data_IF_455911211075
#
_entry.id   IF_455911211075
#
_cell.length_a   1.000
_cell.length_b   1.000
_cell.length_c   1.000
_cell.angle_alpha   90.00
_cell.angle_beta   90.00
_cell.angle_gamma   90.00
#
_symmetry.space_group_name_H-M   'P 1'
#
loop_
_entity.id
_entity.type
_entity.pdbx_description
1 polymer ?
#
# COMPACT_ATOMS: atom_id res chain seq x y z
N UNK A 1 -11.62 -9.54 -5.26
CA UNK A 1 -11.89 -8.83 -4.06
C UNK A 1 -12.45 -7.53 -3.94
N UNK A 2 -13.51 -7.10 -2.92
CA UNK A 2 -14.36 -5.82 -2.67
C UNK A 2 -13.78 -5.68 -0.96
N UNK A 3 -13.54 -6.66 -0.49
CA UNK A 3 -13.23 -7.14 1.20
C UNK A 3 -11.86 -7.64 1.31
N UNK A 4 -10.68 -6.48 2.33
CA UNK A 4 -9.27 -6.80 2.49
C UNK A 4 -9.03 -7.83 3.04
N UNK A 5 -10.18 -8.14 4.48
CA UNK A 5 -10.02 -9.83 5.35
C UNK A 5 -10.16 -10.91 4.11
N UNK A 6 -10.96 -11.31 3.37
CA UNK A 6 -11.20 -12.21 2.71
C UNK A 6 -10.29 -12.18 1.69
N UNK A 7 -9.43 -11.37 1.27
CA UNK A 7 -7.68 -10.88 0.10
C UNK A 7 -6.82 -11.56 1.20
N UNK A 8 -6.96 -11.24 2.77
CA UNK A 8 -5.86 -11.56 3.18
C UNK A 8 -5.91 -12.94 3.68
N UNK A 9 -6.66 -13.87 3.65
CA UNK A 9 -7.25 -14.58 4.39
C UNK A 9 -6.50 -16.16 3.38
N UNK A 10 -6.78 -15.57 1.78
CA UNK A 10 -6.19 -16.35 0.63
C UNK A 10 -4.57 -16.18 0.85
N UNK A 11 -4.33 -14.73 0.82
CA UNK A 11 -2.96 -14.12 0.96
C UNK A 11 -2.10 -14.95 1.56
N UNK A 12 -2.48 -14.86 2.98
CA UNK A 12 -1.73 -15.30 3.83
C UNK A 12 -1.52 -16.95 3.89
N UNK A 13 -2.66 -17.94 3.37
CA UNK A 13 -2.38 -19.16 3.02
C UNK A 13 -1.47 -19.48 2.37
N UNK A 14 -1.37 -18.99 0.77
CA UNK A 14 -0.60 -18.25 0.27
C UNK A 14 1.17 -18.18 0.30
N UNK A 15 1.66 -17.10 1.32
CA UNK A 15 2.29 -16.83 2.05
C UNK A 15 3.01 -17.46 2.55
N UNK A 16 2.50 -18.49 3.53
CA UNK A 16 2.90 -19.38 4.47
C UNK A 16 3.58 -20.81 4.02
N UNK A 17 3.47 -20.98 2.41
CA UNK A 17 2.96 -22.45 1.83
C UNK A 17 4.95 -21.68 1.03
N UNK A 18 5.46 -20.75 1.39
CA UNK A 18 6.60 -20.37 0.57
C UNK A 18 7.57 -19.71 1.50
N UNK A 19 7.21 -19.09 2.84
CA UNK A 19 8.07 -18.58 4.04
C UNK A 19 8.80 -19.56 4.66
N UNK A 20 10.37 -20.12 4.27
CA UNK A 20 10.87 -20.91 4.93
C UNK A 20 12.18 -20.67 5.36
N UNK A 21 12.14 -19.36 5.45
CA UNK A 21 13.46 -18.02 5.99
C UNK A 21 12.98 -17.28 6.15
N UNK A 22 14.45 -16.51 6.33
CA UNK A 22 14.40 -14.89 6.49
C UNK A 22 13.91 -14.33 4.86
N UNK A 23 12.20 -13.37 5.28
CA UNK A 23 12.21 -12.74 4.87
C UNK A 23 11.38 -11.43 4.97
N UNK A 24 11.20 -10.49 3.96
CA UNK A 24 10.74 -9.27 4.13
C UNK A 24 9.61 -8.85 3.37
N UNK A 25 8.57 -8.00 3.94
CA UNK A 25 7.71 -7.70 3.04
C UNK A 25 7.27 -6.44 2.01
N UNK A 26 7.11 -6.21 1.11
CA UNK A 26 7.04 -4.63 0.40
C UNK A 26 5.95 -4.38 -0.53
N UNK A 27 4.80 -3.29 0.08
CA UNK A 27 3.84 -3.09 -0.40
C UNK A 27 3.86 -1.41 -0.89
N UNK A 28 3.44 -1.00 -1.70
CA UNK A 28 3.07 0.20 -2.55
C UNK A 28 1.61 0.64 -2.09
N UNK A 29 1.12 1.63 -1.96
CA UNK A 29 -0.09 2.14 -1.81
C UNK A 29 -0.84 1.27 -1.26
N UNK A 30 -2.00 1.21 -1.69
CA UNK A 30 -2.97 -0.18 -0.89
C UNK A 30 -1.75 -1.31 -0.77
N UNK A 31 -0.88 -1.84 -1.53
CA UNK A 31 -0.19 -2.75 -0.86
C UNK A 31 0.66 -2.77 0.51
N UNK A 32 0.86 -1.59 0.85
CA UNK A 32 1.29 -0.97 1.76
C UNK A 32 0.30 -1.58 3.12
N UNK A 33 -0.76 -1.38 3.21
CA UNK A 33 -2.37 -1.56 4.24
C UNK A 33 -2.07 -3.27 3.95
N UNK A 34 -1.94 -3.59 2.85
CA UNK A 34 -2.04 -5.38 2.76
C UNK A 34 -0.76 -5.77 3.62
N UNK A 35 0.29 -5.66 3.03
CA UNK A 35 1.66 -6.23 3.68
C UNK A 35 1.57 -5.82 5.46
N UNK A 36 1.02 -4.50 5.77
CA UNK A 36 1.03 -4.92 7.05
C UNK A 36 -0.14 -5.52 8.06
N UNK A 37 -1.22 -5.37 7.02
CA UNK A 37 -1.87 -6.82 7.53
C UNK A 37 -1.37 -8.00 7.13
N UNK A 38 -1.26 -8.03 6.53
CA UNK A 38 -0.25 -9.63 6.44
C UNK A 38 0.67 -10.12 7.69
N UNK A 39 1.55 -9.19 7.58
CA UNK A 39 2.51 -9.51 8.66
C UNK A 39 1.88 -9.53 10.28
N UNK A 40 1.04 -8.35 10.25
CA UNK A 40 0.37 -8.48 11.63
C UNK A 40 -0.53 -10.19 12.04
N UNK A 41 -0.85 -10.80 11.04
CA UNK A 41 -1.39 -12.17 11.19
C UNK A 41 -0.50 -13.30 11.04
N UNK A 42 1.24 -12.80 10.40
CA UNK A 42 2.14 -13.38 10.75
C UNK A 42 3.04 -13.92 11.72
N UNK A 43 3.02 -12.71 12.27
CA UNK A 43 3.67 -12.55 13.66
C UNK A 43 3.02 -13.14 14.60
N UNK A 44 1.77 -12.95 14.47
CA UNK A 44 0.53 -13.64 16.07
C UNK A 44 0.43 -15.58 15.49
N UNK A 45 1.37 -15.65 14.25
CA UNK A 45 1.23 -17.31 13.64
C UNK A 45 2.82 -17.50 14.05
N UNK A 46 3.99 -16.90 14.93
CA UNK A 46 4.89 -16.88 15.02
C UNK A 46 6.00 -16.20 14.10
N UNK A 47 5.95 -15.59 12.78
CA UNK A 47 6.69 -15.52 12.11
C UNK A 47 6.89 -14.23 12.38
N UNK A 48 8.14 -13.86 12.21
CA UNK A 48 8.71 -12.18 11.97
C UNK A 48 9.70 -11.64 10.42
N UNK A 49 8.75 -10.77 10.14
CA UNK A 49 9.85 -10.43 8.55
C UNK A 49 11.38 -9.74 9.65
N UNK A 50 12.31 -9.38 8.50
CA UNK A 50 13.17 -9.10 8.95
C UNK A 50 13.31 -7.07 8.68
N UNK A 51 12.01 -7.06 7.55
CA UNK A 51 11.71 -5.68 7.93
C UNK A 51 10.50 -5.30 6.55
N UNK A 52 9.51 -4.89 7.23
CA UNK A 52 8.25 -4.34 6.66
C UNK A 52 8.33 -3.18 5.67
N UNK A 53 8.70 -3.20 4.41
CA UNK A 53 8.74 -1.91 3.77
C UNK A 53 7.09 -1.43 3.44
N UNK A 54 7.07 -0.11 3.97
CA UNK A 54 5.88 0.54 2.80
C UNK A 54 6.34 1.67 2.30
N UNK A 55 5.36 1.72 1.05
CA UNK A 55 6.07 2.77 0.04
C UNK A 55 4.54 3.60 -0.01
N UNK A 56 4.72 4.57 0.15
CA UNK A 56 3.73 5.81 -0.86
C UNK A 56 2.32 5.12 -0.47
N UNK A 57 1.70 5.12 1.41
CA UNK A 57 0.59 4.69 1.88
C UNK A 57 0.53 5.16 3.30
N UNK A 58 -0.59 5.54 3.19
CA UNK A 58 -0.68 6.10 4.86
C UNK A 58 -1.05 5.07 5.59
N UNK A 59 -0.95 5.26 6.85
CA UNK A 59 -1.20 4.11 8.09
C UNK A 59 -2.92 3.75 8.22
N UNK A 60 -3.30 2.95 8.39
CA UNK A 60 -4.44 2.24 8.56
C UNK A 60 -5.86 3.04 9.34
N UNK A 61 -5.13 3.76 11.01
CA UNK A 61 -6.29 4.05 11.52
C UNK A 61 -6.61 6.24 10.75
N UNK A 62 -6.07 5.84 9.31
CA UNK A 62 -6.32 7.38 8.84
C UNK A 62 -7.25 7.12 7.80
N UNK A 63 -8.36 7.13 7.80
CA UNK A 63 -9.39 7.30 6.72
C UNK A 63 -9.37 7.83 5.32
N UNK A 64 -9.44 7.07 3.92
CA UNK A 64 -9.44 8.61 3.08
C UNK A 64 -10.16 9.50 3.22
N UNK A 65 -10.00 10.54 2.74
CA UNK A 65 -10.70 11.76 2.93
C UNK A 65 -11.67 12.41 2.05
N UNK A 66 -10.99 11.63 0.69
CA UNK A 66 -11.95 11.94 -0.42
C UNK A 66 -12.14 10.51 -1.14
N UNK A 67 -12.73 9.60 -0.27
CA UNK A 67 -13.20 8.06 -1.45
C UNK A 67 -14.22 8.23 -2.51
N UNK A 68 -13.71 7.47 -3.55
CA UNK A 68 -14.48 7.82 -4.80
C UNK A 68 -15.45 6.42 -4.93
N UNK A 69 -14.86 5.21 -4.29
CA UNK A 69 -15.35 4.11 -4.50
C UNK A 69 -16.81 4.02 -5.24
N UNK A 70 -17.61 5.04 -4.01
CA UNK A 70 -19.21 4.83 -3.91
C UNK A 70 -19.97 5.62 -5.26
N UNK A 71 -18.75 6.60 -6.06
CA UNK A 71 -19.25 7.61 -6.88
C UNK A 71 -20.35 7.04 -8.06
N UNK A 72 -20.93 6.97 -8.97
CA UNK A 72 -21.44 6.68 -10.10
C UNK A 72 -20.71 6.69 -11.30
N UNK A 73 -20.55 5.68 -11.99
CA UNK A 73 -19.65 5.33 -13.10
C UNK A 73 -18.81 6.21 -13.93
N UNK A 74 -19.70 7.54 -14.75
CA UNK A 74 -18.92 8.95 -14.78
C UNK A 74 -18.14 9.82 -13.84
N UNK A 75 -18.54 9.57 -12.93
CA UNK A 75 -17.88 10.31 -11.78
C UNK A 75 -16.65 9.77 -11.19
N UNK A 76 -16.65 8.57 -11.09
CA UNK A 76 -15.30 7.22 -10.26
C UNK A 76 -14.87 7.66 -11.86
N UNK A 77 -14.83 7.05 -13.02
CA UNK A 77 -13.90 7.41 -14.24
C UNK A 77 -13.41 8.41 -14.41
N UNK A 78 -14.05 10.34 -14.11
CA UNK A 78 -13.74 11.08 -14.24
C UNK A 78 -12.53 11.04 -13.21
N UNK A 79 -12.74 11.06 -12.05
CA UNK A 79 -11.91 11.15 -10.69
C UNK A 79 -10.88 10.25 -10.71
N UNK A 80 -10.96 9.01 -11.41
CA UNK A 80 -9.43 8.22 -11.56
C UNK A 80 -8.38 8.68 -12.09
N UNK A 81 -8.58 9.74 -12.71
CA UNK A 81 -7.66 10.82 -13.93
C UNK A 81 -6.88 11.65 -12.72
N UNK A 82 -7.08 11.76 -11.48
CA UNK A 82 -6.60 12.20 -9.84
C UNK A 82 -5.76 11.30 -10.15
N UNK A 83 -5.52 9.92 -10.09
CA UNK A 83 -4.81 8.65 -9.43
C UNK A 83 -3.64 8.81 -11.17
N UNK A 84 -2.39 8.73 -10.00
CA UNK A 84 -1.14 8.10 -11.21
C UNK A 84 -1.27 7.24 -11.66
N UNK A 85 -2.53 6.08 -11.18
CA UNK A 85 -2.11 4.84 -11.51
C UNK A 85 -2.89 3.82 -12.80
N UNK A 86 -3.79 4.78 -13.19
CA UNK A 86 -4.09 4.44 -14.53
C UNK A 86 -3.60 5.14 -15.71
N UNK A 87 -2.86 4.26 -16.72
CA UNK A 87 -2.15 4.71 -18.13
C UNK A 87 -3.35 5.68 -18.59
N UNK A 88 -2.37 6.25 -19.46
CA UNK A 88 -3.41 7.23 -20.48
C UNK A 88 -4.14 6.89 -21.43
N UNK A 89 -3.53 6.24 -21.40
CA UNK A 89 -3.93 5.32 -23.17
C UNK A 89 -5.57 4.21 -22.71
N UNK A 90 -5.29 4.07 -21.02
CA UNK A 90 -6.99 3.01 -20.49
C UNK A 90 -7.80 4.42 -20.51
N UNK A 91 -7.47 5.70 -19.79
CA UNK A 91 -8.21 6.91 -19.70
C UNK A 91 -8.79 7.40 -20.70
N UNK A 92 -8.20 7.60 -21.81
CA UNK A 92 -8.77 8.21 -23.06
C UNK A 92 -9.21 6.77 -23.83
N UNK A 93 -9.12 5.70 -23.80
CA UNK A 93 -9.42 4.72 -24.29
C UNK A 93 -11.41 4.56 -23.46
N UNK A 94 -12.08 4.72 -24.05
CA UNK A 94 -13.85 4.13 -22.93
C UNK A 94 -14.30 2.83 -23.41
N UNK A 95 -13.63 1.99 -24.43
CA UNK A 95 -13.82 0.48 -24.31
C UNK A 95 -12.85 -0.01 -23.06
N UNK A 96 -11.76 0.56 -23.04
CA UNK A 96 -10.88 -0.21 -22.09
C UNK A 96 -11.38 0.42 -20.32
N UNK A 97 -11.46 1.58 -20.51
CA UNK A 97 -11.81 1.74 -19.08
C UNK A 97 -12.95 1.26 -18.97
N UNK A 98 -14.19 1.18 -19.72
CA UNK A 98 -15.48 0.57 -19.36
C UNK A 98 -15.32 -1.48 -18.90
N UNK A 99 -14.47 -1.44 -19.68
CA UNK A 99 -13.43 -3.25 -19.57
C UNK A 99 -13.22 -3.02 -18.16
N UNK A 100 -12.55 -2.07 -17.85
CA UNK A 100 -11.48 -2.03 -15.92
C UNK A 100 -12.36 -2.23 -14.96
N UNK A 101 -13.31 -1.00 -15.64
CA UNK A 101 -14.31 -0.72 -14.26
C UNK A 101 -14.57 -1.01 -13.19
N UNK A 102 -14.92 -2.95 -13.27
CA UNK A 102 -15.52 -3.71 -12.15
C UNK A 102 -14.33 -3.73 -11.53
N UNK A 103 -13.35 -4.08 -11.91
CA UNK A 103 -11.65 -3.97 -11.12
C UNK A 103 -11.24 -2.63 -10.53
N UNK A 104 -11.23 -2.00 -10.86
CA UNK A 104 -10.96 -0.62 -10.82
C UNK A 104 -11.80 -0.21 -9.48
N UNK A 105 -12.94 -0.70 -9.66
CA UNK A 105 -13.74 -0.04 -8.21
C UNK A 105 -13.51 -1.10 -7.07
N UNK A 106 -13.63 -2.39 -7.81
CA UNK A 106 -13.42 -3.36 -6.55
C UNK A 106 -11.92 -3.42 -5.81
N UNK A 107 -10.94 -2.31 -6.27
CA UNK A 107 -9.54 -2.33 -6.04
C UNK A 107 -9.84 -1.14 -4.85
N UNK A 108 -10.63 -0.01 -5.42
CA UNK A 108 -10.82 1.34 -4.67
C UNK A 108 -11.56 0.88 -3.64
N UNK A 109 -12.68 -0.16 -3.78
CA UNK A 109 -13.23 -0.03 -2.50
C UNK A 109 -13.22 -0.60 -1.66
N UNK A 110 -11.90 -1.40 -2.02
CA UNK A 110 -11.03 -2.56 -0.94
C UNK A 110 -10.48 -1.67 0.00
N UNK A 111 -9.73 -0.63 -0.75
CA UNK A 111 -8.76 0.42 -0.13
C UNK A 111 -9.34 1.53 0.51
N UNK A 112 -10.48 1.87 0.41
CA UNK A 112 -11.11 3.32 0.60
C UNK A 112 -11.50 3.05 1.74
N UNK A 113 -12.62 1.74 2.07
CA UNK A 113 -13.24 1.27 2.63
C UNK A 113 -12.96 0.66 4.47
N UNK A 114 -11.05 0.16 3.53
CA UNK A 114 -10.19 -0.62 4.54
C UNK A 114 -9.92 0.75 6.31
N UNK A 115 -9.85 0.27 7.19
CA UNK A 115 -9.98 1.40 8.25
C UNK A 115 -9.62 0.20 9.53
N UNK A 116 -8.31 0.50 10.31
CA UNK A 116 -8.03 0.11 11.37
C UNK A 116 -7.79 1.14 12.54
N UNK A 117 -8.54 1.28 13.06
CA UNK A 117 -8.64 2.07 14.25
C UNK A 117 -7.79 1.48 15.57
N UNK A 118 -7.81 0.19 15.55
CA UNK A 118 -6.84 -0.22 17.24
C UNK A 118 -5.56 0.25 16.75
N UNK A 119 -4.58 0.04 15.52
CA UNK A 119 -3.61 0.31 14.98
C UNK A 119 -2.86 -0.63 15.67
N UNK A 120 -2.31 -2.18 15.39
CA UNK A 120 -1.58 -2.93 16.24
C UNK A 120 0.03 -2.53 15.94
N UNK A 121 0.41 -2.69 17.06
CA UNK A 121 2.48 -2.00 17.31
C UNK A 121 2.72 -3.67 16.38
N UNK A 122 3.66 -3.46 15.74
CA UNK A 122 4.31 -4.52 15.55
C UNK A 122 5.55 -5.19 15.88
N UNK A 123 6.10 -6.15 16.17
CA UNK A 123 7.42 -6.20 16.42
C UNK A 123 8.61 -6.15 15.32
N UNK A 124 8.28 -6.09 14.25
CA UNK A 124 8.74 -6.35 13.24
C UNK A 124 9.42 -4.78 12.58
N UNK A 125 10.74 -4.66 12.22
CA UNK A 125 11.67 -3.63 11.99
C UNK A 125 10.35 -3.01 10.48
N UNK A 126 10.04 -1.52 10.67
CA UNK A 126 9.40 -0.47 9.29
C UNK A 126 10.45 0.22 8.57
N UNK A 127 10.16 -0.10 7.50
CA UNK A 127 10.55 1.37 6.84
C UNK A 127 9.68 1.70 6.00
N UNK A 128 9.41 2.97 6.05
CA UNK A 128 8.44 3.85 5.07
C UNK A 128 9.12 4.66 4.15
N UNK A 129 8.87 4.40 2.94
CA UNK A 129 9.26 5.48 1.69
C UNK A 129 8.01 6.43 1.16
N UNK A 130 8.42 7.58 0.83
CA UNK A 130 7.23 8.55 -0.14
C UNK A 130 7.87 9.03 -1.13
N UNK A 131 6.80 9.75 -1.81
CA UNK A 131 7.17 10.80 -2.97
C UNK A 131 7.06 12.28 -2.26
N UNK A 132 8.67 13.12 -2.33
CA UNK A 132 7.70 14.11 -2.38
C UNK A 132 7.14 15.77 -2.55
N UNK A 133 6.64 14.73 -3.98
CA UNK A 133 4.99 15.30 -4.18
C UNK A 133 3.77 14.34 -4.39
N UNK A 134 4.15 13.30 -3.45
CA UNK A 134 2.66 12.46 -3.43
C UNK A 134 1.66 13.18 -2.66
N UNK A 135 0.59 13.44 -3.39
CA UNK A 135 -0.32 13.66 -3.15
C UNK A 135 -1.98 13.24 -1.87
N UNK A 136 -1.06 11.34 -1.86
CA UNK A 136 -1.90 10.54 -1.49
C UNK A 136 -1.50 10.39 0.04
N UNK A 137 -0.25 10.01 -0.23
CA UNK A 137 0.81 10.03 1.28
C UNK A 137 1.82 11.06 1.10
N UNK A 138 1.77 11.77 1.94
CA UNK A 138 2.86 13.10 2.39
C UNK A 138 3.66 12.43 3.58
N UNK A 139 4.63 13.37 3.46
CA UNK A 139 5.86 12.93 4.39
C UNK A 139 5.26 13.14 5.58
N UNK A 140 4.13 13.89 6.07
CA UNK A 140 3.41 13.53 7.78
C UNK A 140 3.01 12.25 7.26
N UNK A 141 2.27 11.62 6.96
CA UNK A 141 1.52 10.16 6.59
C UNK A 141 2.73 9.12 6.50
N UNK A 142 3.85 9.50 5.81
CA UNK A 142 4.95 8.58 6.11
C UNK A 142 5.45 8.03 7.61
N UNK A 143 5.85 9.05 8.11
CA UNK A 143 6.25 9.14 9.25
C UNK A 143 5.14 8.85 10.53
N UNK A 144 3.59 8.30 10.71
CA UNK A 144 3.41 8.23 11.57
C UNK A 144 3.03 6.68 11.66
N UNK A 145 3.69 5.93 10.44
CA UNK A 145 4.22 4.53 10.56
C UNK A 145 5.38 4.26 11.46
N UNK A 146 6.16 5.43 11.54
CA UNK A 146 6.85 4.99 13.18
C UNK A 146 6.19 4.80 14.58
N UNK A 147 4.52 4.67 14.51
CA UNK A 147 3.87 4.58 15.86
C UNK A 147 3.47 2.71 15.31
N UNK A 148 3.98 2.11 14.38
CA UNK A 148 2.98 1.11 14.37
C UNK A 148 4.17 -0.26 14.34
N UNK A 149 5.32 0.19 14.61
CA UNK A 149 6.45 -0.67 14.96
C UNK A 149 7.03 -0.43 16.74
N UNK A 150 7.26 -1.16 17.63
CA UNK A 150 8.06 -1.14 18.40
C UNK A 150 9.66 -1.17 18.61
N UNK A 151 10.08 -1.67 17.15
CA UNK A 151 11.64 -1.79 16.77
C UNK A 151 11.58 -0.61 16.09
N UNK A 152 12.91 -1.36 15.38
CA UNK A 152 13.77 0.21 14.35
C UNK A 152 12.44 1.11 13.65
N UNK A 153 12.62 2.10 13.36
CA UNK A 153 11.84 2.34 12.22
C UNK A 153 12.68 3.42 11.58
N UNK A 154 12.63 3.15 9.96
CA UNK A 154 13.50 4.24 9.06
C UNK A 154 12.43 5.06 7.82
N UNK A 155 12.75 6.05 7.64
CA UNK A 155 11.98 6.67 6.55
C UNK A 155 13.00 7.26 5.74
N UNK A 156 12.16 7.45 3.93
CA UNK A 156 12.79 7.87 3.21
C UNK A 156 12.23 8.70 2.28
N UNK A 157 12.25 10.05 1.84
CA UNK A 157 11.71 10.82 1.15
C UNK A 157 12.41 10.58 -0.19
N UNK A 158 11.99 10.57 -1.60
CA UNK A 158 12.32 10.29 -2.93
C UNK A 158 11.89 11.54 -3.41
N UNK A 159 12.81 11.68 -4.57
CA UNK A 159 12.24 12.85 -5.56
C UNK A 159 10.94 12.39 -6.69
N UNK A 160 9.76 12.85 -6.68
CA UNK A 160 8.72 12.66 -7.73
C UNK A 160 7.77 12.82 -7.07
N UNK A 161 6.19 12.16 -7.15
CA UNK A 161 5.10 11.97 -6.64
C UNK A 161 4.81 10.71 -6.36
N UNK A 162 3.66 10.08 -6.30
CA UNK A 162 3.18 8.65 -5.89
C UNK A 162 3.94 7.57 -6.90
N UNK A 163 4.12 7.86 -7.70
CA UNK A 163 4.59 6.31 -8.19
C UNK A 163 6.45 6.90 -8.55
N UNK A 164 6.92 7.76 -7.55
CA UNK A 164 8.38 7.89 -7.13
C UNK A 164 9.47 6.49 -7.87
N UNK A 165 8.93 5.10 -7.09
CA UNK A 165 9.79 4.28 -6.95
C UNK A 165 9.87 3.42 -9.02
N UNK A 166 9.90 4.08 -9.92
CA UNK A 166 9.66 4.51 -11.44
C UNK A 166 10.61 5.48 -11.70
N UNK A 167 11.14 5.92 -11.19
CA UNK A 167 12.33 7.34 -11.81
C UNK A 167 13.38 7.27 -10.46
N UNK A 168 13.09 6.76 -9.53
CA UNK A 168 14.25 6.47 -8.25
C UNK A 168 14.58 5.27 -8.04
N UNK A 169 14.05 4.05 -9.26
CA UNK A 169 14.28 2.72 -8.84
C UNK A 169 15.51 1.91 -8.41
N UNK A 170 16.72 2.52 -8.84
CA UNK A 170 17.91 2.20 -8.15
C UNK A 170 18.30 2.76 -6.94
N UNK A 171 18.28 3.90 -6.34
CA UNK A 171 18.08 4.05 -5.13
C UNK A 171 16.85 3.64 -4.20
N UNK A 172 15.95 3.39 -4.55
CA UNK A 172 14.70 2.89 -3.53
C UNK A 172 15.28 0.99 -3.72
N UNK A 173 15.62 0.88 -4.47
CA UNK A 173 16.53 -0.90 -4.17
C UNK A 173 17.60 -0.48 -3.17
N UNK A 174 18.45 0.30 -3.37
CA UNK A 174 19.92 0.46 -2.40
C UNK A 174 19.43 0.50 -1.01
N UNK A 175 18.19 1.11 -0.71
CA UNK A 175 17.70 1.76 -0.05
C UNK A 175 17.48 0.42 0.89
N UNK A 176 16.47 -0.64 0.32
CA UNK A 176 15.97 -1.19 0.86
C UNK A 176 17.08 -2.74 0.97
N UNK A 177 18.02 -2.49 -0.04
CA UNK A 177 19.26 -3.66 0.58
C UNK A 177 20.17 -3.04 1.58
N UNK A 178 20.04 -1.75 1.90
CA UNK A 178 20.68 -1.15 3.15
C UNK A 178 20.50 -1.82 4.32
N UNK A 179 18.99 -2.14 4.36
CA UNK A 179 18.33 -2.10 5.42
C UNK A 179 17.64 -3.62 5.64
N UNK A 180 18.02 -4.69 4.73
CA UNK A 180 18.44 -5.88 4.82
C UNK A 180 19.24 -6.45 5.33
#
# INVERSE_FOLDING_TARGET
YIDMSVMLDDLEEAVRKVVYGPYALWGHSMGGKIAYELEKRLEAAGYTAKCLFISGSRVPSIPEPNPIYHLPDEEFKRELGRFEGTPKEVLENQELLDFFLPMLRADFTMDETYYDKAGIVLHTPIAAFGGEKDGEADESAILEWGKYTDNDFNYRIFPGGHFYLRDCEDEVISEVMRLL
#
